data_IF_658946482525
#
_entry.id   IF_658946482525
#
_cell.length_a   1.000
_cell.length_b   1.000
_cell.length_c   1.000
_cell.angle_alpha   90.00
_cell.angle_beta   90.00
_cell.angle_gamma   90.00
#
_symmetry.space_group_name_H-M   'P 1'
#
loop_
_entity.id
_entity.type
_entity.pdbx_description
1 polymer ?
#
# COMPACT_ATOMS: atom_id res chain seq x y z
N UNK A 1 -3.12 8.83 10.79
CA UNK A 1 -2.22 8.01 9.37
C UNK A 1 -1.48 6.57 10.05
N UNK A 2 -0.69 6.58 10.86
CA UNK A 2 -0.27 5.19 11.49
C UNK A 2 -1.79 3.96 11.82
N UNK A 3 -3.17 4.71 12.00
CA UNK A 3 -3.74 3.41 12.04
C UNK A 3 -4.18 3.04 10.94
N UNK A 4 -4.37 4.38 9.54
CA UNK A 4 -4.83 3.56 8.46
C UNK A 4 -3.75 2.20 7.59
N UNK A 5 -2.31 3.27 7.89
CA UNK A 5 -1.20 2.30 7.45
C UNK A 5 -1.11 1.16 8.07
N UNK A 6 -1.00 0.56 9.36
CA UNK A 6 -1.40 -0.34 10.31
C UNK A 6 -2.24 -1.10 10.27
N UNK A 7 -3.64 -0.79 9.55
CA UNK A 7 -4.85 -1.68 9.20
C UNK A 7 -4.43 -2.23 7.84
N UNK A 8 -3.63 -1.60 6.83
CA UNK A 8 -3.27 -2.02 5.18
C UNK A 8 -2.28 -2.84 5.69
N UNK A 9 -1.47 -2.64 6.50
CA UNK A 9 -0.18 -3.80 6.48
C UNK A 9 -0.35 -5.05 7.45
N UNK A 10 -1.70 -5.08 8.12
CA UNK A 10 -2.25 -5.91 8.58
C UNK A 10 -3.05 -6.87 7.28
N UNK A 11 -4.01 -5.86 6.43
CA UNK A 11 -4.43 -7.02 5.40
C UNK A 11 -3.50 -7.55 4.62
N UNK A 12 -2.72 -6.93 4.34
CA UNK A 12 -1.37 -7.73 3.49
C UNK A 12 -0.49 -8.61 3.96
N UNK A 13 -0.30 -8.66 5.62
CA UNK A 13 -0.04 -9.71 6.36
C UNK A 13 -1.00 -10.46 5.72
N UNK A 14 -2.70 -10.55 6.38
CA UNK A 14 -3.50 -11.73 5.80
C UNK A 14 -3.47 -12.22 4.57
N UNK A 15 -3.03 -11.58 3.57
CA UNK A 15 -2.58 -12.34 2.34
C UNK A 15 -1.65 -12.86 2.04
N UNK A 16 -0.58 -12.26 2.62
CA UNK A 16 0.64 -12.99 3.20
C UNK A 16 0.59 -14.54 3.62
N UNK A 17 -0.53 -14.47 3.85
CA UNK A 17 -0.67 -16.44 4.73
C UNK A 17 0.24 -15.80 6.14
N UNK A 18 0.34 -14.48 6.99
CA UNK A 18 0.99 -14.59 7.85
C UNK A 18 2.94 -14.49 7.94
N UNK A 19 3.11 -14.49 6.38
CA UNK A 19 4.94 -14.57 5.98
C UNK A 19 4.81 -12.64 6.27
N UNK A 20 6.37 -12.63 5.75
CA UNK A 20 6.41 -11.32 6.83
C UNK A 20 6.26 -10.14 5.15
N UNK A 21 6.18 -9.13 5.74
CA UNK A 21 5.71 -8.21 4.77
C UNK A 21 6.64 -6.81 5.84
N UNK A 22 7.39 -6.34 4.99
CA UNK A 22 8.58 -5.37 5.60
C UNK A 22 8.09 -4.03 5.35
N UNK A 23 8.76 -3.01 5.62
CA UNK A 23 8.60 -1.95 5.08
C UNK A 23 10.03 -0.89 5.29
N UNK A 24 10.32 -0.32 3.73
CA UNK A 24 11.53 0.33 3.41
C UNK A 24 11.72 1.79 3.51
N UNK A 25 11.93 2.26 4.83
CA UNK A 25 11.73 3.69 5.21
C UNK A 25 13.19 4.70 3.63
N UNK A 26 13.82 4.04 3.61
CA UNK A 26 14.72 4.94 2.82
C UNK A 26 14.00 4.74 1.46
N UNK A 27 13.33 3.84 0.93
CA UNK A 27 12.58 4.07 -0.50
C UNK A 27 10.97 5.26 -0.24
N UNK A 28 10.73 4.71 1.06
CA UNK A 28 9.88 6.06 1.55
C UNK A 28 10.45 7.78 1.36
N UNK A 29 11.34 7.54 1.89
CA UNK A 29 12.00 8.87 1.84
C UNK A 29 12.07 9.70 0.60
N UNK A 30 12.60 8.60 -0.08
CA UNK A 30 13.65 8.82 -1.59
C UNK A 30 11.38 9.02 -2.66
N UNK A 31 10.83 8.31 -2.32
CA UNK A 31 9.91 8.47 -3.15
C UNK A 31 9.36 9.67 -2.79
N UNK A 32 8.70 9.74 -1.75
CA UNK A 32 8.25 11.04 -1.21
C UNK A 32 8.67 12.36 -1.69
N UNK A 33 10.04 12.23 -1.49
CA UNK A 33 11.30 13.63 -1.94
C UNK A 33 11.19 13.83 -3.66
N UNK A 34 10.66 12.58 -4.34
CA UNK A 34 11.12 12.72 -6.11
C UNK A 34 9.83 12.78 -6.40
N UNK A 35 8.62 12.44 -5.69
CA UNK A 35 7.46 12.50 -5.96
C UNK A 35 6.46 13.90 -7.53
N UNK A 36 7.50 14.36 -7.51
CA UNK A 36 6.22 15.85 -8.51
C UNK A 36 5.07 15.25 -9.41
N UNK A 37 5.41 14.31 -9.78
CA UNK A 37 4.33 14.10 -10.77
C UNK A 37 3.36 13.26 -9.81
N UNK A 38 3.32 12.36 -8.99
CA UNK A 38 2.38 12.25 -8.24
C UNK A 38 1.01 13.66 -7.62
N UNK A 39 2.10 14.40 -6.86
CA UNK A 39 1.58 15.80 -6.39
C UNK A 39 0.94 16.33 -7.67
N UNK A 40 1.58 16.53 -9.08
CA UNK A 40 0.37 17.31 -9.98
C UNK A 40 -0.73 16.21 -10.41
N UNK A 41 -0.93 15.16 -10.29
CA UNK A 41 -1.71 14.10 -10.32
C UNK A 41 -2.70 14.23 -9.28
N UNK A 42 -2.32 14.30 -8.30
CA UNK A 42 -3.68 14.58 -6.84
C UNK A 42 -3.85 15.63 -6.92
N UNK A 43 -3.20 16.82 -7.65
CA UNK A 43 -4.28 18.25 -7.57
C UNK A 43 -5.19 17.86 -8.85
N UNK A 44 -4.74 17.71 -9.91
CA UNK A 44 -5.93 17.21 -10.78
C UNK A 44 -6.52 16.93 -10.66
N UNK A 45 -7.15 15.42 -9.88
CA UNK A 45 -7.80 14.68 -9.10
C UNK A 45 -8.81 15.06 -8.30
N UNK A 46 -8.24 16.21 -7.37
CA UNK A 46 -8.98 17.30 -6.08
C UNK A 46 -9.55 18.06 -6.96
N UNK A 47 -9.08 18.64 -8.40
CA UNK A 47 -10.31 19.81 -8.90
C UNK A 47 -11.40 18.71 -9.52
N UNK A 48 -10.90 17.92 -10.45
CA UNK A 48 -12.10 16.79 -10.76
C UNK A 48 -12.96 16.13 -9.55
N UNK A 49 -12.83 16.51 -8.44
CA UNK A 49 -13.79 15.82 -7.12
C UNK A 49 -13.20 14.50 -7.31
N UNK A 50 -12.45 13.57 -7.62
CA UNK A 50 -12.44 12.29 -7.65
C UNK A 50 -11.94 11.49 -6.36
N UNK A 51 -11.97 12.14 -4.93
CA UNK A 51 -11.85 12.19 -3.52
C UNK A 51 -12.80 12.05 -2.87
N UNK A 52 -12.82 11.32 -1.98
CA UNK A 52 -14.74 11.28 -1.28
C UNK A 52 -14.61 12.59 -0.62
N UNK A 53 -15.69 12.77 -0.22
CA UNK A 53 -16.53 13.71 0.48
C UNK A 53 -15.22 13.87 2.14
N UNK A 54 -14.96 14.89 1.76
CA UNK A 54 -14.07 15.17 3.37
C UNK A 54 -12.67 14.56 3.48
N UNK A 55 -12.53 14.28 2.22
CA UNK A 55 -10.59 14.28 2.39
C UNK A 55 -10.02 15.85 2.59
N UNK A 56 -9.60 15.64 4.17
CA UNK A 56 -8.72 16.95 4.21
C UNK A 56 -7.28 17.46 3.63
N UNK A 57 -6.38 16.55 3.29
CA UNK A 57 -5.09 16.92 2.96
C UNK A 57 -4.28 16.22 1.85
N UNK A 58 -4.01 16.26 0.85
CA UNK A 58 -3.45 15.47 -0.33
C UNK A 58 -1.67 14.91 0.20
N UNK A 59 -1.63 15.99 0.71
CA UNK A 59 -0.32 15.70 1.58
C UNK A 59 -0.04 14.21 2.48
N UNK A 60 -0.88 14.00 2.99
CA UNK A 60 -1.41 13.40 4.23
C UNK A 60 -1.58 11.66 3.31
N UNK A 61 -2.81 11.86 2.60
CA UNK A 61 -3.24 10.99 0.99
C UNK A 61 -1.88 10.45 0.25
N UNK A 62 -1.31 11.39 -0.13
CA UNK A 62 0.03 10.83 -0.71
C UNK A 62 1.40 10.11 -0.06
N UNK A 63 1.21 10.93 1.28
CA UNK A 63 2.18 10.10 2.28
C UNK A 63 1.91 8.98 2.93
N UNK A 64 0.41 8.48 2.77
CA UNK A 64 -0.01 6.86 2.89
C UNK A 64 0.70 6.41 1.40
N UNK A 65 -0.27 6.81 0.41
CA UNK A 65 0.71 6.23 -0.74
C UNK A 65 2.00 5.92 -0.97
N UNK A 66 2.80 6.75 -0.98
CA UNK A 66 3.79 5.90 -0.73
C UNK A 66 4.53 5.25 0.68
N UNK A 67 3.63 5.16 1.78
CA UNK A 67 4.34 4.45 2.39
C UNK A 67 3.80 3.05 1.88
N UNK A 68 2.57 2.87 1.81
CA UNK A 68 2.26 1.84 1.04
C UNK A 68 2.60 1.35 -0.20
N UNK A 69 3.59 1.88 -0.86
CA UNK A 69 4.10 1.69 -2.34
C UNK A 69 5.82 1.23 -1.72
N UNK A 70 6.30 1.69 -0.20
CA UNK A 70 7.50 1.08 -0.06
C UNK A 70 7.16 -0.02 0.67
N UNK A 71 6.37 -0.89 0.93
CA UNK A 71 6.07 -2.26 1.55
C UNK A 71 7.16 -3.16 0.77
N UNK A 72 7.59 -3.92 1.70
CA UNK A 72 8.56 -5.20 1.17
C UNK A 72 8.14 -6.51 1.23
N UNK A 73 8.59 -7.19 0.24
CA UNK A 73 8.21 -9.19 0.27
C UNK A 73 9.06 -9.73 -0.32
N UNK A 74 9.09 -10.64 0.12
CA UNK A 74 9.76 -11.31 -1.16
C UNK A 74 9.12 -12.29 -2.04
N UNK A 75 9.75 -12.96 -2.98
CA UNK A 75 9.12 -13.75 -4.18
C UNK A 75 8.62 -14.46 -3.68
N UNK A 76 8.51 -15.63 -2.64
CA UNK A 76 8.10 -16.63 -1.79
C UNK A 76 6.16 -15.80 -1.26
N UNK A 77 6.66 -14.78 -0.66
CA UNK A 77 5.33 -14.09 0.18
C UNK A 77 4.56 -13.27 -1.03
N UNK A 78 4.84 -12.88 -1.82
CA UNK A 78 3.90 -12.29 -2.65
C UNK A 78 3.49 -13.19 -3.91
N UNK A 79 4.04 -14.42 -4.01
CA UNK A 79 3.53 -15.53 -4.34
C UNK A 79 2.13 -16.48 -3.26
N UNK A 80 2.37 -16.17 -2.69
CA UNK A 80 1.29 -16.89 -1.29
C UNK A 80 0.19 -15.67 -1.27
N UNK A 81 0.46 -13.94 -1.33
CA UNK A 81 -0.75 -13.16 -1.77
C UNK A 81 -1.53 -13.07 -3.33
N UNK A 82 -0.62 -13.42 -4.37
CA UNK A 82 -0.92 -14.08 -6.00
C UNK A 82 -1.80 -15.41 -5.72
N UNK A 83 -1.67 -15.96 -5.06
CA UNK A 83 -2.42 -17.84 -4.50
C UNK A 83 -3.75 -16.87 -3.91
N UNK A 84 -3.26 -16.29 -2.88
CA UNK A 84 -5.18 -16.24 -1.98
C UNK A 84 -5.92 -15.30 -3.01
N UNK A 85 -5.23 -14.32 -4.20
CA UNK A 85 -6.34 -13.66 -4.87
C UNK A 85 -7.03 -14.96 -6.08
N UNK A 86 -5.97 -15.69 -6.56
CA UNK A 86 -6.26 -16.76 -7.45
C UNK A 86 -7.09 -17.64 -6.95
N UNK A 87 -7.23 -17.64 -5.53
CA UNK A 87 -8.19 -18.62 -4.62
C UNK A 87 -9.81 -18.13 -4.11
N UNK A 88 -10.22 -16.72 -5.26
CA UNK A 88 -11.14 -16.25 -4.38
C UNK A 88 -11.15 -15.08 -3.12
N UNK A 89 -9.69 -15.17 -2.98
CA UNK A 89 -9.53 -14.60 -1.41
C UNK A 89 -9.76 -15.19 -0.17
N UNK A 90 -10.08 -16.52 -0.96
CA UNK A 90 -9.42 -17.88 0.55
C UNK A 90 -8.29 -17.81 0.47
N UNK A 91 -7.74 -17.73 1.72
CA UNK A 91 -6.16 -18.36 1.96
C UNK A 91 -6.12 -20.13 1.75
N UNK A 92 -5.70 -20.37 0.38
CA UNK A 92 -4.85 -21.57 0.49
C UNK A 92 -4.48 -22.11 1.30
N UNK A 93 -4.06 -23.25 1.70
CA UNK A 93 -3.03 -24.27 2.25
C UNK A 93 -2.16 -24.72 1.37
N UNK A 94 -1.49 -23.25 1.43
CA UNK A 94 0.33 -23.26 0.59
C UNK A 94 1.01 -23.65 1.98
N UNK A 95 0.85 -25.46 1.87
CA UNK A 95 1.92 -25.86 2.49
C UNK A 95 3.07 -25.69 1.70
N UNK A 96 4.08 -25.27 2.79
CA UNK A 96 5.41 -25.34 2.39
C UNK A 96 6.23 -27.30 2.64
#
# INVERSE_FOLDING_TARGET
MADRFDFVLNEYRKLAGGEHVGFNNATFLSERDTADRNYALSYYMKENKCFPPGTQGLREELDLYFQLCSLETTCETAAVMAATLANGGALGHIRR
#
